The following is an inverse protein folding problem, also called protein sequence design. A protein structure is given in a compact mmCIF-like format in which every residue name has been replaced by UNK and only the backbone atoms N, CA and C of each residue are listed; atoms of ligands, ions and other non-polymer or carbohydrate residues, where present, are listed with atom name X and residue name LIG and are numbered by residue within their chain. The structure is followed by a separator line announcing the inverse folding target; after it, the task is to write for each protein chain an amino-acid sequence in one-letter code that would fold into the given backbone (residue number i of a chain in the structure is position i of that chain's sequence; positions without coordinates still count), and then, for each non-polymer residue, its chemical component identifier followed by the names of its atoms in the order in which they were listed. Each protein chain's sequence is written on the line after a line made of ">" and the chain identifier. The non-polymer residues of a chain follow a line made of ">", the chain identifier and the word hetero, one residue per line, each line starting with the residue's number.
data_IF_909758690499
#
_entry.id   IF_909758690499
#
_cell.length_a   1.000
_cell.length_b   1.000
_cell.length_c   1.000
_cell.angle_alpha   90.00
_cell.angle_beta   90.00
_cell.angle_gamma   90.00
#
_symmetry.space_group_name_H-M   'P 1'
#
loop_
_entity.id
_entity.type
_entity.pdbx_description
1 polymer ?
#
# COMPACT_ATOMS: atom_id res chain seq x y z
N UNK A 1 -20.43 -8.45 -1.18
CA UNK A 1 -19.63 -7.15 -1.65
C UNK A 1 -18.22 -7.89 -0.74
N UNK A 2 -17.36 -8.07 -1.23
CA UNK A 2 -15.51 -8.31 -0.46
C UNK A 2 -15.37 -6.99 0.30
N UNK A 3 -15.36 -6.45 1.62
CA UNK A 3 -15.14 -5.41 2.15
C UNK A 3 -13.39 -5.33 2.54
N UNK A 4 -12.79 -4.64 2.02
CA UNK A 4 -11.59 -4.55 2.54
C UNK A 4 -11.15 -3.77 3.43
N UNK A 5 -10.14 -3.59 4.59
CA UNK A 5 -9.98 -3.43 5.98
C UNK A 5 -8.46 -2.88 6.12
N UNK A 6 -7.73 -1.81 6.51
CA UNK A 6 -6.90 -1.57 6.62
C UNK A 6 -6.33 -2.45 7.86
N UNK A 7 -5.31 -3.41 8.11
CA UNK A 7 -4.61 -4.04 9.04
C UNK A 7 -4.35 -3.07 10.14
N UNK A 8 -3.74 -2.15 10.21
CA UNK A 8 -2.91 -1.06 11.07
C UNK A 8 -4.08 -0.09 11.57
N UNK A 9 -5.37 0.32 10.68
CA UNK A 9 -6.03 1.71 11.34
C UNK A 9 -6.95 1.17 11.47
N UNK A 10 -7.68 -0.40 10.65
CA UNK A 10 -8.76 -0.97 10.46
C UNK A 10 -9.85 -0.46 10.21
N UNK A 11 -10.16 0.71 9.58
CA UNK A 11 -10.44 1.28 8.82
C UNK A 11 -10.90 0.96 7.44
N UNK A 12 -12.15 1.06 6.71
CA UNK A 12 -12.64 0.36 5.68
C UNK A 12 -12.04 0.73 4.54
N UNK A 13 -11.33 0.53 3.57
CA UNK A 13 -10.71 0.65 2.48
C UNK A 13 -11.97 0.46 1.24
N UNK A 14 -12.08 2.25 0.70
CA UNK A 14 -13.78 2.25 -0.26
C UNK A 14 -12.88 1.69 -1.70
N UNK A 15 -11.57 2.47 -1.94
CA UNK A 15 -11.08 2.84 -3.27
C UNK A 15 -9.41 2.59 -2.35
N UNK A 16 -8.83 2.40 -3.60
CA UNK A 16 -7.38 2.20 -3.50
C UNK A 16 -6.68 1.34 -2.29
N UNK A 17 -6.08 0.38 -2.60
CA UNK A 17 -5.30 -0.77 -1.21
C UNK A 17 -4.18 -0.98 -1.62
N UNK A 18 -3.05 -0.69 -0.71
CA UNK A 18 -1.87 -1.37 -1.10
C UNK A 18 -1.93 -2.88 -0.68
N UNK A 19 -1.35 -3.64 -0.94
CA UNK A 19 -1.28 -4.89 -1.14
C UNK A 19 0.13 -5.41 -0.58
N UNK A 20 0.71 -5.28 0.62
CA UNK A 20 1.90 -5.95 0.79
C UNK A 20 2.10 -7.15 1.31
N UNK A 21 3.09 -8.54 0.46
CA UNK A 21 3.01 -9.62 0.75
C UNK A 21 4.85 -9.95 1.21
N UNK A 22 5.01 -11.14 2.07
CA UNK A 22 6.32 -11.28 2.12
C UNK A 22 6.19 -12.58 1.80
N UNK A 23 7.31 -13.27 0.89
CA UNK A 23 7.12 -14.69 0.35
C UNK A 23 6.52 -15.63 0.10
N UNK A 24 5.67 -15.05 -0.78
CA UNK A 24 4.48 -14.96 -1.51
C UNK A 24 2.93 -14.99 -1.23
N UNK A 25 1.95 -15.57 -1.80
CA UNK A 25 0.58 -14.57 -1.90
C UNK A 25 -0.22 -15.26 -0.67
N UNK A 26 0.30 -15.78 0.38
CA UNK A 26 -0.28 -16.37 1.54
C UNK A 26 -0.04 -15.58 2.87
N UNK A 27 0.73 -14.40 2.62
CA UNK A 27 0.93 -13.94 4.09
C UNK A 27 0.94 -12.07 3.62
N UNK A 28 -0.42 -11.79 2.64
CA UNK A 28 -0.46 -10.69 2.31
C UNK A 28 -1.39 -9.77 3.11
N UNK A 29 -0.95 -8.06 3.37
CA UNK A 29 -0.97 -6.95 4.46
C UNK A 29 -2.22 -6.38 3.42
N UNK A 30 -3.22 -5.87 3.71
CA UNK A 30 -3.63 -4.52 3.42
C UNK A 30 -3.59 -3.29 3.72
N UNK A 31 -3.25 -2.40 3.36
CA UNK A 31 -3.07 -1.01 3.87
C UNK A 31 -3.92 -0.19 3.36
N UNK A 32 -4.46 0.99 4.08
CA UNK A 32 -4.52 1.89 3.76
C UNK A 32 -3.26 3.03 3.07
N UNK A 33 -3.90 3.84 2.07
CA UNK A 33 -2.80 4.77 1.49
C UNK A 33 -2.18 5.67 2.81
N UNK A 34 -2.95 6.01 3.66
CA UNK A 34 -2.34 6.98 5.04
C UNK A 34 -1.46 6.06 5.54
N UNK A 35 -1.54 4.94 6.00
CA UNK A 35 -0.87 3.77 6.53
C UNK A 35 0.35 3.61 5.73
N UNK A 36 0.63 3.49 4.04
CA UNK A 36 1.48 2.57 3.72
C UNK A 36 2.54 3.59 3.38
N UNK A 37 2.20 5.02 3.35
CA UNK A 37 3.07 6.15 3.34
C UNK A 37 4.31 6.47 4.40
N UNK A 38 4.33 5.71 5.43
CA UNK A 38 5.52 5.66 6.09
C UNK A 38 6.59 4.49 5.51
N UNK A 39 6.00 3.30 5.51
CA UNK A 39 6.90 2.46 3.90
C UNK A 39 7.00 3.03 2.80
N UNK A 40 6.57 3.74 2.03
CA UNK A 40 6.38 4.00 0.52
C UNK A 40 7.81 5.15 0.93
N UNK A 41 7.55 6.08 2.17
CA UNK A 41 9.43 6.88 2.39
C UNK A 41 10.31 5.74 2.49
N UNK A 42 10.38 5.04 3.57
CA UNK A 42 11.24 4.29 3.47
C UNK A 42 11.55 3.41 2.07
N UNK A 43 10.73 2.86 1.87
CA UNK A 43 11.13 2.13 0.43
C UNK A 43 11.96 3.03 -0.90
N UNK A 44 11.40 4.04 -0.51
CA UNK A 44 11.92 5.31 -1.44
C UNK A 44 13.43 5.52 -1.23
N UNK A 45 13.51 5.92 -0.12
CA UNK A 45 15.06 6.11 1.28
C UNK A 45 16.15 5.36 0.39
N UNK A 46 15.42 3.89 0.73
CA UNK A 46 16.33 2.60 0.21
C UNK A 46 16.36 2.59 -1.65
N UNK A 47 15.88 3.10 -2.41
CA UNK A 47 15.69 2.77 -3.70
C UNK A 47 15.58 1.33 -4.13
N UNK A 48 14.40 1.02 -2.87
CA UNK A 48 13.65 -0.05 -3.23
C UNK A 48 12.78 -0.41 -4.12
N UNK A 49 12.30 0.77 -4.60
CA UNK A 49 11.34 1.36 -5.83
C UNK A 49 11.41 2.68 -6.58
N UNK A 50 11.04 2.09 -7.57
CA UNK A 50 11.13 3.48 -8.64
C UNK A 50 10.49 4.65 -8.28
N UNK A 51 10.73 5.81 -9.12
CA UNK A 51 9.67 6.94 -9.28
C UNK A 51 8.70 6.80 -10.29
N UNK A 52 8.90 5.95 -11.15
CA UNK A 52 7.09 5.57 -11.69
C UNK A 52 6.45 4.67 -11.13
N UNK A 53 7.13 3.49 -10.24
CA UNK A 53 6.40 2.41 -9.23
C UNK A 53 6.01 4.02 -8.06
N UNK A 54 6.28 4.49 -7.49
CA UNK A 54 5.97 5.69 -6.76
C UNK A 54 5.04 6.59 -7.42
N UNK A 55 5.47 6.96 -8.42
CA UNK A 55 4.12 8.13 -9.17
C UNK A 55 2.78 7.46 -9.60
N UNK A 56 2.76 5.98 -10.01
CA UNK A 56 1.66 5.33 -10.12
C UNK A 56 0.56 4.87 -8.81
N UNK A 57 1.58 4.33 -7.72
CA UNK A 57 0.79 4.66 -6.46
C UNK A 57 0.34 6.26 -5.80
N UNK A 58 0.69 7.32 -6.00
CA UNK A 58 0.57 8.56 -6.01
C UNK A 58 -0.48 9.01 -6.75
N UNK A 59 -0.97 8.88 -7.79
CA UNK A 59 -1.13 9.00 -8.91
C UNK A 59 -2.60 8.32 -9.64
N UNK A 60 -3.02 7.27 -8.88
CA UNK A 60 -4.20 6.90 -8.29
C UNK A 60 -5.26 7.72 -7.55
N UNK A 61 -4.78 8.92 -7.29
CA UNK A 61 -5.29 9.80 -7.00
C UNK A 61 -6.03 10.87 -8.32
N UNK A 62 -5.92 10.65 -9.16
CA UNK A 62 -6.82 11.26 -10.76
C UNK A 62 -7.81 10.30 -11.30
#
# INVERSE_FOLDING_TARGET
>A
MMIHKCDICKKQIKHDKLTIGYGGMWTSHELCMRCSKPMFSFLKKHKLITEEEHQKIVNEKA
#
